data_IF_699141327192
#
_entry.id   IF_699141327192
#
_cell.length_a   1.000
_cell.length_b   1.000
_cell.length_c   1.000
_cell.angle_alpha   90.00
_cell.angle_beta   90.00
_cell.angle_gamma   90.00
#
_symmetry.space_group_name_H-M   'P 1'
#
loop_
_entity.id
_entity.type
_entity.pdbx_description
1 polymer ?
#
# COMPACT_ATOMS: atom_id res chain seq x y z
N UNK A 1 64.38 -6.21 14.05
CA UNK A 1 63.56 -5.83 13.61
C UNK A 1 63.09 -5.95 12.43
N UNK A 2 61.35 -5.89 12.49
CA UNK A 2 60.81 -7.03 11.62
C UNK A 2 59.55 -6.27 11.74
N UNK A 3 59.37 -5.23 11.04
CA UNK A 3 57.82 -4.59 11.67
C UNK A 3 56.75 -5.33 10.41
N UNK A 4 55.74 -5.79 11.15
CA UNK A 4 54.40 -6.29 10.39
C UNK A 4 53.78 -5.17 9.96
N UNK A 5 53.67 -4.96 8.83
CA UNK A 5 52.81 -4.04 7.77
C UNK A 5 52.16 -4.29 7.82
N UNK A 6 51.34 -3.48 8.78
CA UNK A 6 49.54 -3.24 8.97
C UNK A 6 49.19 -2.99 7.52
N UNK A 7 48.54 -3.87 6.41
CA UNK A 7 47.67 -3.56 5.28
C UNK A 7 46.49 -3.14 5.78
N UNK A 8 46.46 -1.71 5.91
CA UNK A 8 45.59 -0.90 5.64
C UNK A 8 44.39 -1.50 4.79
N UNK A 9 43.14 -2.34 5.75
CA UNK A 9 41.65 -2.32 4.71
C UNK A 9 41.49 -1.15 3.98
N UNK A 10 41.61 -0.73 2.81
CA UNK A 10 41.17 -0.42 2.51
C UNK A 10 39.84 -0.57 1.43
N UNK A 11 38.39 -0.03 2.19
CA UNK A 11 37.14 -0.12 2.07
C UNK A 11 37.08 -0.12 0.33
N UNK A 12 36.95 -1.34 -0.30
CA UNK A 12 36.08 -1.73 -1.70
C UNK A 12 34.90 -0.35 -1.60
N UNK A 13 34.83 0.38 -2.14
CA UNK A 13 33.61 1.63 -2.55
C UNK A 13 33.26 -0.06 -3.51
N UNK A 14 32.27 -0.26 -3.46
CA UNK A 14 31.13 -0.89 -3.98
C UNK A 14 30.55 0.06 -5.34
N UNK A 15 30.83 0.19 -6.27
CA UNK A 15 30.39 0.47 -7.82
C UNK A 15 29.14 0.82 -7.47
N UNK A 16 28.46 1.69 -7.25
CA UNK A 16 27.01 2.09 -7.23
C UNK A 16 26.74 2.44 -8.72
N UNK A 17 26.41 1.47 -9.82
CA UNK A 17 26.27 1.59 -11.24
C UNK A 17 26.83 0.50 -11.95
N UNK A 18 26.75 -0.80 -11.23
CA UNK A 18 26.69 -2.07 -12.85
C UNK A 18 25.41 -2.27 -13.63
N UNK A 19 24.51 -1.59 -13.04
CA UNK A 19 22.71 -1.97 -13.58
C UNK A 19 22.08 -1.13 -14.59
N UNK A 20 22.72 0.04 -14.81
CA UNK A 20 22.54 1.06 -15.65
C UNK A 20 23.62 1.50 -16.31
N UNK A 21 23.31 0.72 -17.97
CA UNK A 21 24.25 0.36 -18.97
C UNK A 21 23.98 2.19 -19.93
N UNK A 22 22.48 2.78 -19.51
CA UNK A 22 22.08 3.50 -20.77
C UNK A 22 22.71 5.07 -20.31
N UNK A 23 22.18 5.59 -21.18
CA UNK A 23 22.37 7.39 -21.27
C UNK A 23 21.49 8.16 -20.43
N UNK A 24 22.35 8.65 -19.61
CA UNK A 24 21.45 9.94 -18.64
C UNK A 24 20.04 10.70 -19.94
N UNK A 25 20.35 10.70 -20.95
CA UNK A 25 18.69 11.31 -21.62
C UNK A 25 17.63 10.23 -21.94
N UNK A 26 18.67 9.20 -22.44
CA UNK A 26 17.07 7.92 -22.57
C UNK A 26 16.84 7.60 -21.37
N UNK A 27 17.28 7.38 -19.73
CA UNK A 27 16.66 6.92 -18.72
C UNK A 27 16.01 8.24 -18.15
N UNK A 28 16.35 9.27 -18.62
CA UNK A 28 14.89 10.66 -18.29
C UNK A 28 14.22 10.26 -19.23
N UNK A 29 13.95 10.30 -20.35
CA UNK A 29 12.75 9.72 -21.40
C UNK A 29 12.18 8.53 -20.82
N UNK A 30 12.67 7.15 -20.63
CA UNK A 30 11.79 6.12 -20.08
C UNK A 30 11.40 6.44 -18.89
N UNK A 31 11.93 7.00 -18.12
CA UNK A 31 10.94 6.85 -16.61
C UNK A 31 10.46 8.24 -16.92
N UNK A 32 10.10 9.32 -17.59
CA UNK A 32 9.03 10.38 -17.70
C UNK A 32 7.81 9.49 -18.80
N UNK A 33 8.30 8.94 -19.52
CA UNK A 33 7.13 8.05 -20.26
C UNK A 33 6.27 7.12 -18.83
N UNK A 34 7.08 6.82 -18.78
CA UNK A 34 6.66 5.51 -17.75
C UNK A 34 5.94 6.16 -16.70
N UNK A 35 6.36 7.65 -16.05
CA UNK A 35 5.27 8.11 -14.90
C UNK A 35 4.51 8.54 -15.48
N UNK A 36 4.36 8.88 -17.13
CA UNK A 36 3.43 9.55 -17.94
C UNK A 36 2.38 9.15 -18.19
N UNK A 37 2.29 7.59 -18.26
CA UNK A 37 1.79 6.46 -18.79
C UNK A 37 0.93 6.35 -17.37
N UNK A 38 1.86 6.17 -16.64
CA UNK A 38 0.99 5.53 -14.54
C UNK A 38 0.45 6.54 -14.44
N UNK A 39 0.85 7.70 -14.25
CA UNK A 39 -0.16 9.03 -14.32
C UNK A 39 -1.10 9.15 -15.32
N UNK A 40 -1.75 8.72 -16.15
CA UNK A 40 -2.68 8.86 -16.86
C UNK A 40 -3.76 7.82 -16.80
N UNK A 41 -2.71 6.77 -16.49
CA UNK A 41 -3.66 5.38 -16.38
C UNK A 41 -4.62 4.91 -15.21
N UNK A 42 -3.80 5.97 -13.77
CA UNK A 42 -4.24 6.23 -12.82
C UNK A 42 -5.23 7.52 -12.71
N UNK A 43 -4.48 8.20 -12.86
CA UNK A 43 -5.53 9.78 -12.63
C UNK A 43 -6.94 9.86 -13.74
N UNK A 44 -6.67 9.31 -15.27
CA UNK A 44 -7.49 9.47 -16.12
C UNK A 44 -9.30 9.05 -15.66
N UNK A 45 -9.26 7.54 -15.02
CA UNK A 45 -10.29 6.89 -14.74
C UNK A 45 -11.01 7.50 -13.59
N UNK A 46 -10.11 8.70 -12.63
CA UNK A 46 -10.65 9.10 -11.54
C UNK A 46 -11.11 10.31 -12.05
N UNK A 47 -10.29 11.38 -12.86
CA UNK A 47 -11.04 12.48 -13.22
C UNK A 47 -12.28 11.92 -13.92
N UNK A 48 -12.82 11.05 -14.59
CA UNK A 48 -14.09 10.14 -14.99
C UNK A 48 -15.00 10.65 -14.27
N UNK A 49 -14.89 9.40 -13.30
CA UNK A 49 -15.72 9.14 -12.33
C UNK A 49 -15.65 10.78 -11.65
N UNK A 50 -15.00 11.77 -11.26
CA UNK A 50 -15.52 13.34 -10.91
C UNK A 50 -16.49 13.99 -11.86
N UNK A 51 -16.15 13.19 -13.42
CA UNK A 51 -17.00 13.89 -14.20
C UNK A 51 -18.20 13.71 -14.04
N UNK A 52 -18.36 12.77 -13.98
CA UNK A 52 -19.91 12.18 -14.07
C UNK A 52 -20.64 12.19 -12.73
N UNK A 53 -19.81 12.03 -11.56
CA UNK A 53 -20.38 12.89 -10.23
C UNK A 53 -21.16 14.03 -10.11
N UNK A 54 -20.35 14.81 -11.29
CA UNK A 54 -20.56 16.45 -11.38
C UNK A 54 -21.54 16.25 -12.34
N UNK A 55 -21.76 15.23 -13.77
CA UNK A 55 -22.20 15.63 -14.79
C UNK A 55 -23.88 16.01 -14.79
N UNK A 56 -24.78 16.08 -13.29
CA UNK A 56 -26.14 16.35 -13.07
C UNK A 56 -25.93 17.58 -12.38
N UNK A 57 -24.97 18.39 -12.57
CA UNK A 57 -24.68 19.67 -11.64
C UNK A 57 -24.52 19.67 -10.09
N UNK A 58 -23.78 20.41 -9.62
CA UNK A 58 -23.51 20.30 -7.89
C UNK A 58 -24.67 20.11 -7.52
N UNK A 59 -25.60 20.87 -7.45
CA UNK A 59 -27.16 20.78 -6.85
C UNK A 59 -27.94 19.40 -6.84
N UNK A 60 -27.35 18.73 -7.90
CA UNK A 60 -28.21 17.24 -7.93
C UNK A 60 -26.94 15.94 -6.94
N UNK A 61 -25.86 16.84 -7.09
CA UNK A 61 -24.76 15.88 -5.68
C UNK A 61 -25.28 16.41 -4.75
N UNK A 62 -25.87 17.53 -4.09
CA UNK A 62 -26.09 17.84 -2.82
C UNK A 62 -27.82 17.35 -2.42
N UNK A 63 -27.95 17.12 -3.35
CA UNK A 63 -29.80 16.40 -2.91
C UNK A 63 -29.63 15.09 -2.78
N UNK A 64 -28.64 14.30 -3.43
CA UNK A 64 -27.99 13.01 -3.57
C UNK A 64 -27.47 12.74 -2.06
N UNK A 65 -27.04 13.61 -1.23
CA UNK A 65 -26.45 13.66 0.04
C UNK A 65 -27.67 13.51 1.09
N UNK A 66 -28.39 14.46 0.77
CA UNK A 66 -29.90 14.60 1.17
C UNK A 66 -30.81 13.51 1.26
N UNK A 67 -30.80 12.29 0.76
CA UNK A 67 -30.94 11.00 0.72
C UNK A 67 -30.79 10.35 1.86
N UNK A 68 -31.89 9.30 1.77
CA UNK A 68 -32.33 8.73 3.41
C UNK A 68 -31.22 7.59 3.36
N UNK A 69 -31.06 6.92 2.17
CA UNK A 69 -29.48 5.56 1.92
C UNK A 69 -28.76 6.23 2.11
N UNK A 70 -28.34 7.17 1.43
CA UNK A 70 -26.76 8.08 1.20
C UNK A 70 -26.45 8.54 2.38
N UNK A 71 -27.12 8.91 3.18
CA UNK A 71 -26.77 9.33 4.75
C UNK A 71 -26.71 8.23 5.93
N UNK A 72 -27.93 7.05 5.53
CA UNK A 72 -27.40 5.96 6.10
C UNK A 72 -26.30 5.08 5.79
N UNK A 73 -25.93 5.32 4.71
CA UNK A 73 -24.72 4.68 4.05
C UNK A 73 -23.11 4.98 4.51
N UNK A 74 -23.40 6.77 4.59
CA UNK A 74 -22.65 7.42 4.87
C UNK A 74 -22.11 6.86 6.67
N UNK A 75 -23.33 6.87 7.75
CA UNK A 75 -23.47 6.72 8.75
C UNK A 75 -22.45 5.45 9.31
N UNK A 76 -23.22 3.96 8.26
CA UNK A 76 -22.57 2.76 8.70
C UNK A 76 -21.12 2.85 8.22
N UNK A 77 -20.73 3.21 7.26
CA UNK A 77 -19.17 3.30 6.76
C UNK A 77 -18.39 3.98 8.18
N UNK A 78 -18.89 5.36 8.64
CA UNK A 78 -18.12 6.01 9.55
C UNK A 78 -18.09 5.39 11.07
N UNK A 79 -19.21 4.33 11.68
CA UNK A 79 -19.76 3.37 12.29
C UNK A 79 -18.84 2.35 12.45
N UNK A 80 -18.55 1.81 11.18
CA UNK A 80 -17.55 0.72 10.45
C UNK A 80 -16.23 0.87 10.86
N UNK A 81 -15.75 2.41 10.63
CA UNK A 81 -14.23 2.37 10.67
C UNK A 81 -13.71 3.23 11.81
N UNK A 82 -15.17 3.88 12.61
CA UNK A 82 -14.79 4.18 14.19
C UNK A 82 -14.56 2.86 14.90
N UNK A 83 -14.90 1.84 14.85
CA UNK A 83 -14.47 0.50 15.82
C UNK A 83 -13.50 -0.08 14.78
N UNK A 84 -13.54 -0.48 13.95
CA UNK A 84 -12.51 -1.07 13.11
C UNK A 84 -11.17 -0.35 13.30
N UNK A 85 -10.29 0.43 13.11
CA UNK A 85 -9.68 1.45 13.06
C UNK A 85 -8.85 1.24 14.36
N UNK A 86 -9.40 1.60 15.73
CA UNK A 86 -9.00 1.15 17.12
C UNK A 86 -8.70 0.27 16.76
N UNK A 87 -9.24 -0.95 16.95
CA UNK A 87 -9.26 -2.40 17.59
C UNK A 87 -8.17 -3.14 16.16
N UNK A 88 -8.00 -2.88 14.95
CA UNK A 88 -7.16 -2.94 14.20
C UNK A 88 -5.48 -2.62 14.70
N UNK A 89 -5.52 -1.13 15.28
CA UNK A 89 -4.37 -0.77 15.54
C UNK A 89 -3.80 -1.21 17.03
N UNK A 90 -4.70 -1.27 17.88
CA UNK A 90 -4.24 -2.07 19.02
C UNK A 90 -3.52 -3.55 18.90
N UNK A 91 -4.60 -4.17 18.18
CA UNK A 91 -4.14 -5.73 17.86
C UNK A 91 -2.99 -5.65 16.95
N UNK A 92 -2.88 -5.03 15.93
CA UNK A 92 -2.09 -5.44 14.49
C UNK A 92 -0.83 -4.32 15.17
N UNK A 93 -0.67 -3.35 15.65
CA UNK A 93 0.30 -3.09 16.48
C UNK A 93 1.19 -4.04 17.86
N UNK A 94 0.21 -4.77 18.40
CA UNK A 94 0.74 -5.47 19.68
C UNK A 94 1.06 -6.78 19.40
N UNK A 95 0.64 -7.12 17.68
CA UNK A 95 1.17 -8.19 17.27
C UNK A 95 2.27 -8.07 16.27
N UNK A 96 2.66 -6.82 15.69
CA UNK A 96 3.76 -6.36 15.08
C UNK A 96 4.55 -6.20 15.74
N UNK A 97 4.63 -5.73 17.27
CA UNK A 97 5.72 -5.49 17.96
C UNK A 97 6.40 -6.94 18.53
N UNK A 98 5.36 -7.86 18.67
CA UNK A 98 5.78 -9.34 19.29
C UNK A 98 6.60 -10.19 18.17
N UNK A 99 6.11 -9.74 16.91
CA UNK A 99 7.23 -10.49 16.04
C UNK A 99 8.42 -9.78 15.84
N UNK A 100 8.26 -8.49 15.90
CA UNK A 100 9.34 -8.00 15.69
C UNK A 100 10.60 -7.51 16.83
N UNK A 101 10.21 -8.12 18.08
CA UNK A 101 10.78 -7.63 19.40
C UNK A 101 11.09 -8.92 19.90
N UNK A 102 10.46 -10.24 19.33
CA UNK A 102 10.77 -11.22 20.10
C UNK A 102 10.87 -12.53 19.51
N UNK A 103 11.58 -13.40 20.02
CA UNK A 103 11.92 -14.56 19.28
C UNK A 103 11.47 -15.93 19.66
N UNK A 104 10.33 -16.46 19.63
CA UNK A 104 9.37 -17.17 20.31
C UNK A 104 8.76 -18.31 19.11
N UNK A 105 8.89 -20.09 19.53
CA UNK A 105 8.82 -21.07 18.77
C UNK A 105 7.57 -20.91 17.64
N UNK A 106 6.31 -19.80 18.50
CA UNK A 106 5.38 -19.79 17.52
C UNK A 106 4.78 -19.28 16.50
N UNK A 107 6.47 -18.03 16.33
CA UNK A 107 6.22 -16.72 15.44
C UNK A 107 5.84 -17.17 13.55
N UNK A 108 5.99 -18.04 13.76
CA UNK A 108 6.30 -18.72 12.24
C UNK A 108 4.87 -18.50 11.69
N UNK A 109 3.92 -19.31 12.37
CA UNK A 109 2.76 -19.80 12.14
C UNK A 109 1.53 -18.26 13.01
N UNK A 110 2.05 -16.97 13.72
CA UNK A 110 1.56 -15.94 13.43
C UNK A 110 1.23 -15.27 12.63
N UNK A 111 2.43 -15.15 11.60
CA UNK A 111 3.01 -14.36 10.61
C UNK A 111 2.29 -15.26 9.65
N UNK A 112 2.28 -16.20 9.32
CA UNK A 112 1.43 -16.21 8.30
C UNK A 112 0.08 -16.62 8.37
N UNK A 113 -0.12 -16.53 9.71
CA UNK A 113 -1.94 -16.29 9.89
C UNK A 113 -2.39 -14.40 9.41
N UNK A 114 -1.59 -13.80 9.85
CA UNK A 114 -1.65 -12.56 9.45
C UNK A 114 -1.31 -11.87 8.09
N UNK A 115 -0.47 -12.97 7.45
CA UNK A 115 -0.79 -12.86 6.11
C UNK A 115 -1.63 -13.46 4.86
N UNK A 116 -2.00 -14.64 5.79
CA UNK A 116 -3.16 -15.30 5.14
C UNK A 116 -4.65 -14.48 4.58
N UNK A 117 -5.21 -13.90 4.76
CA UNK A 117 -6.38 -12.87 4.26
C UNK A 117 -5.63 -11.76 3.14
N UNK A 118 -4.56 -12.00 3.30
CA UNK A 118 -3.82 -10.80 1.70
C UNK A 118 -3.77 -12.31 0.26
N UNK A 119 -3.69 -13.30 0.94
CA UNK A 119 -2.94 -14.39 0.11
C UNK A 119 -4.62 -14.76 -0.28
N UNK A 120 -5.64 -14.96 0.66
CA UNK A 120 -6.99 -15.39 0.04
C UNK A 120 -7.42 -14.36 -1.14
N UNK A 121 -7.80 -14.80 -1.87
CA UNK A 121 -9.00 -14.52 -3.56
C UNK A 121 -10.05 -13.81 -2.65
N UNK A 122 -10.47 -12.31 -2.58
CA UNK A 122 -11.64 -11.61 -2.29
C UNK A 122 -13.17 -12.47 -2.56
N UNK A 123 -12.90 -13.01 -3.46
CA UNK A 123 -14.06 -13.80 -4.39
C UNK A 123 -14.34 -14.91 -3.18
N UNK A 124 -12.97 -16.03 -2.80
CA UNK A 124 -13.41 -16.72 -2.39
C UNK A 124 -13.62 -16.45 -1.02
N UNK A 125 -13.20 -15.45 -0.05
CA UNK A 125 -13.50 -14.86 0.82
C UNK A 125 -15.34 -14.80 1.08
N UNK A 126 -15.71 -14.19 0.47
CA UNK A 126 -17.05 -13.79 0.13
C UNK A 126 -18.19 -15.43 -0.17
N UNK A 127 -17.31 -16.24 -1.20
CA UNK A 127 -18.29 -17.54 -1.54
C UNK A 127 -18.75 -17.95 0.08
N UNK A 128 -17.23 -17.99 1.23
CA UNK A 128 -17.29 -18.78 2.33
C UNK A 128 -18.41 -18.26 3.51
N UNK A 129 -19.27 -16.93 3.41
CA UNK A 129 -19.93 -16.55 4.29
C UNK A 129 -21.29 -16.40 3.47
N UNK A 130 -21.21 -17.07 2.25
CA UNK A 130 -23.01 -16.78 2.09
C UNK A 130 -23.42 -18.40 1.94
N UNK A 131 -22.31 -19.98 1.60
CA UNK A 131 -22.30 -21.23 1.69
C UNK A 131 -22.25 -21.54 3.22
#
# INVERSE_FOLDING_TARGET
MADPEIKSYEPHHESRSAAVTESRPVRITLTTVTLAFLGIFLLLPLIIVFKEAFAKGVGAYFQSLGDADTRSAIRLTLLVAAISVPLNLVFGLSAAWAIAKFEFKGKAFLTTLIDLPFSVSPVISGLVYVL
#
